data_IF_411264738677
#
_entry.id   IF_411264738677
#
_cell.length_a   1.000
_cell.length_b   1.000
_cell.length_c   1.000
_cell.angle_alpha   90.00
_cell.angle_beta   90.00
_cell.angle_gamma   90.00
#
_symmetry.space_group_name_H-M   'P 1'
#
loop_
_entity.id
_entity.type
_entity.pdbx_description
1 polymer ?
#
# COMPACT_ATOMS: atom_id res chain seq x y z
N UNK A 1 13.71 -10.91 17.34
CA UNK A 1 12.72 -10.29 15.83
C UNK A 1 11.36 -10.59 16.04
N UNK A 2 11.01 -12.06 16.28
CA UNK A 2 9.48 -12.40 16.15
C UNK A 2 8.47 -11.81 16.92
N UNK A 3 9.52 -11.46 18.77
CA UNK A 3 8.54 -10.95 19.64
C UNK A 3 7.98 -9.66 19.16
N UNK A 4 8.65 -8.94 18.66
CA UNK A 4 8.81 -7.47 17.83
C UNK A 4 7.43 -7.63 17.13
N UNK A 5 7.67 -8.64 15.33
CA UNK A 5 6.76 -9.23 14.55
C UNK A 5 5.40 -8.77 15.14
N UNK A 6 5.24 -10.17 16.12
CA UNK A 6 4.09 -10.29 16.84
C UNK A 6 3.63 -8.93 18.07
N UNK A 7 4.45 -8.56 18.38
CA UNK A 7 3.76 -7.13 18.69
C UNK A 7 3.40 -5.88 18.49
N UNK A 8 4.24 -5.55 16.52
CA UNK A 8 3.34 -4.69 16.32
C UNK A 8 2.46 -5.29 15.17
N UNK A 9 2.38 -6.45 14.67
CA UNK A 9 1.21 -7.11 14.58
C UNK A 9 -0.31 -7.27 15.29
N UNK A 10 0.06 -7.08 16.85
CA UNK A 10 -1.21 -6.96 17.61
C UNK A 10 -1.47 -5.26 17.63
N UNK A 11 -0.99 -4.56 17.74
CA UNK A 11 -0.38 -2.85 17.56
C UNK A 11 -1.53 -2.81 16.24
N UNK A 12 -1.45 -2.69 15.61
CA UNK A 12 -1.73 -2.49 14.17
C UNK A 12 -3.13 -3.12 14.03
N UNK A 13 -3.40 -4.48 14.64
CA UNK A 13 -4.46 -5.44 14.52
C UNK A 13 -4.92 -6.14 13.65
N UNK A 14 -5.60 -7.41 13.68
CA UNK A 14 -5.84 -8.08 12.55
C UNK A 14 -7.03 -7.77 11.47
N UNK A 15 -7.92 -6.96 12.13
CA UNK A 15 -8.82 -6.60 11.04
C UNK A 15 -8.00 -5.60 10.09
N UNK A 16 -7.28 -4.16 10.13
CA UNK A 16 -6.84 -3.99 9.09
C UNK A 16 -5.72 -4.70 8.18
N UNK A 17 -5.14 -5.51 8.96
CA UNK A 17 -3.88 -6.76 8.29
C UNK A 17 -5.17 -7.82 7.22
N UNK A 18 -5.99 -7.67 7.62
CA UNK A 18 -7.13 -9.06 6.96
C UNK A 18 -7.57 -8.07 5.74
N UNK A 19 -7.83 -6.82 5.95
CA UNK A 19 -8.65 -5.50 5.14
C UNK A 19 -8.09 -5.56 3.64
N UNK A 20 -7.38 -5.18 3.19
CA UNK A 20 -6.46 -5.61 2.38
C UNK A 20 -6.51 -6.80 1.04
N UNK A 21 -6.58 -7.99 2.17
CA UNK A 21 -6.47 -9.18 1.14
C UNK A 21 -8.09 -9.19 1.03
N UNK A 22 -9.40 -9.22 2.07
CA UNK A 22 -10.29 -8.86 2.00
C UNK A 22 -11.01 -8.43 0.05
N UNK A 23 -10.83 -6.97 0.30
CA UNK A 23 -10.81 -5.63 -0.38
C UNK A 23 -10.08 -7.09 -1.86
N UNK A 24 -9.05 -7.75 -2.17
CA UNK A 24 -8.42 -8.31 -3.01
C UNK A 24 -9.28 -9.25 -3.58
N UNK A 25 -10.17 -10.06 -2.78
CA UNK A 25 -11.10 -10.92 -3.12
C UNK A 25 -11.96 -10.56 -3.43
N UNK A 26 -12.58 -9.50 -2.30
CA UNK A 26 -13.93 -8.65 -3.37
C UNK A 26 -13.50 -8.37 -4.71
N UNK A 27 -12.74 -7.54 -4.74
CA UNK A 27 -12.88 -7.32 -6.22
C UNK A 27 -12.70 -8.27 -7.32
N UNK A 28 -11.90 -9.64 -6.85
CA UNK A 28 -11.78 -10.63 -7.59
C UNK A 28 -13.62 -11.36 -8.06
N UNK A 29 -14.05 -11.06 -6.73
CA UNK A 29 -15.66 -12.11 -6.92
C UNK A 29 -16.46 -11.13 -7.62
N UNK A 30 -16.57 -9.70 -7.77
CA UNK A 30 -17.31 -8.62 -8.18
C UNK A 30 -16.94 -8.95 -9.53
N UNK A 31 -15.09 -8.94 -10.39
CA UNK A 31 -14.64 -9.30 -11.66
C UNK A 31 -15.76 -10.50 -11.82
N UNK A 32 -15.86 -11.60 -11.53
CA UNK A 32 -16.18 -13.01 -11.37
C UNK A 32 -17.73 -12.81 -12.03
N UNK A 33 -18.58 -12.21 -10.80
CA UNK A 33 -19.94 -12.21 -11.11
C UNK A 33 -20.24 -11.08 -11.63
N UNK A 34 -19.61 -10.11 -12.33
CA UNK A 34 -19.95 -9.32 -13.76
C UNK A 34 -20.20 -10.03 -14.82
N UNK A 35 -18.76 -10.71 -14.87
CA UNK A 35 -18.69 -11.26 -16.34
C UNK A 35 -19.47 -12.40 -16.73
N UNK A 36 -20.32 -12.92 -15.85
CA UNK A 36 -21.74 -13.67 -15.80
C UNK A 36 -22.81 -13.32 -16.51
N UNK A 37 -22.96 -11.87 -16.73
CA UNK A 37 -24.12 -11.06 -16.84
C UNK A 37 -23.36 -10.04 -18.13
N UNK A 38 -22.44 -9.31 -17.98
CA UNK A 38 -22.05 -8.20 -18.63
C UNK A 38 -21.41 -8.69 -19.86
N UNK A 39 -20.91 -7.91 -21.19
CA UNK A 39 -20.28 -8.29 -22.49
C UNK A 39 -19.11 -7.70 -21.57
N UNK A 40 -17.88 -8.68 -22.24
CA UNK A 40 -16.25 -8.92 -21.79
C UNK A 40 -15.99 -7.36 -21.96
N UNK A 41 -15.96 -6.64 -22.90
CA UNK A 41 -15.75 -5.09 -23.11
C UNK A 41 -16.25 -4.89 -21.86
N UNK A 42 -17.33 -4.68 -21.26
CA UNK A 42 -17.85 -3.91 -19.96
C UNK A 42 -17.44 -4.45 -18.75
N UNK A 43 -17.23 -5.67 -18.25
CA UNK A 43 -16.57 -6.32 -17.66
C UNK A 43 -15.00 -5.80 -17.43
N UNK A 44 -14.39 -5.71 -18.31
CA UNK A 44 -12.42 -5.26 -18.15
C UNK A 44 -12.89 -3.98 -17.80
N UNK A 45 -13.78 -3.07 -18.58
CA UNK A 45 -13.54 -1.66 -18.00
C UNK A 45 -14.04 -1.86 -16.52
N UNK A 46 -14.82 -2.82 -16.03
CA UNK A 46 -15.21 -2.54 -14.61
C UNK A 46 -14.13 -3.15 -13.73
N UNK A 47 -13.44 -3.93 -14.25
CA UNK A 47 -12.81 -4.74 -13.35
C UNK A 47 -11.74 -3.71 -12.84
N UNK A 48 -11.12 -2.99 -14.41
CA UNK A 48 -9.94 -1.79 -14.44
C UNK A 48 -10.40 -0.99 -13.15
N UNK A 49 -11.77 -0.10 -13.12
CA UNK A 49 -11.70 0.75 -11.87
C UNK A 49 -12.19 0.16 -10.60
N UNK A 50 -12.29 -1.51 -10.12
CA UNK A 50 -12.65 -1.83 -9.43
C UNK A 50 -10.98 -2.20 -8.63
N UNK A 51 -9.89 -2.38 -9.57
CA UNK A 51 -8.90 -2.82 -9.15
C UNK A 51 -8.24 -1.41 -8.55
N UNK A 52 -8.34 -0.41 -8.95
CA UNK A 52 -8.01 0.90 -8.21
C UNK A 52 -8.80 0.76 -6.91
N UNK A 53 -9.76 0.89 -6.15
CA UNK A 53 -10.10 0.15 -5.02
C UNK A 53 -9.85 -0.20 -3.93
N UNK A 54 -8.66 -1.29 -4.77
CA UNK A 54 -7.59 -2.08 -4.25
C UNK A 54 -6.30 -1.34 -3.79
N UNK A 55 -5.82 -0.89 -4.67
CA UNK A 55 -4.55 -0.25 -4.60
C UNK A 55 -5.00 1.36 -3.80
N UNK A 56 -6.23 2.21 -3.51
CA UNK A 56 -5.92 3.21 -2.71
C UNK A 56 -6.30 2.88 -1.37
N UNK A 57 -7.17 1.44 -1.18
CA UNK A 57 -7.48 0.82 0.12
C UNK A 57 -6.60 0.47 1.06
N UNK A 58 -5.55 -0.50 0.12
CA UNK A 58 -3.81 -0.78 0.20
C UNK A 58 -3.38 0.52 1.05
N UNK A 59 -3.48 1.95 0.48
CA UNK A 59 -2.72 2.96 0.91
C UNK A 59 -3.28 3.12 1.98
N UNK A 60 -4.04 3.85 1.86
CA UNK A 60 -5.03 3.69 3.10
C UNK A 60 -4.62 2.88 4.35
N UNK A 61 -4.51 1.42 4.20
CA UNK A 61 -4.06 0.34 5.34
C UNK A 61 -2.91 0.97 5.68
N UNK A 62 -1.96 1.35 5.02
CA UNK A 62 -0.66 1.21 5.23
C UNK A 62 -0.09 2.50 5.98
N UNK A 63 -1.37 4.17 5.72
CA UNK A 63 -0.91 5.39 6.24
C UNK A 63 -1.45 4.75 7.69
N UNK A 64 -2.98 4.57 8.00
CA UNK A 64 -3.22 3.76 9.19
C UNK A 64 -2.71 3.26 9.83
N UNK A 65 -1.61 2.11 9.57
CA UNK A 65 -0.51 1.33 10.56
C UNK A 65 0.28 1.93 10.74
N UNK A 66 0.95 2.78 9.67
CA UNK A 66 2.00 3.71 10.01
C UNK A 66 1.72 5.09 11.04
N UNK A 67 0.69 5.49 11.41
CA UNK A 67 0.33 6.86 12.00
C UNK A 67 -0.96 6.16 13.03
N UNK A 68 -1.20 4.64 13.26
CA UNK A 68 -2.39 4.70 14.32
C UNK A 68 -1.99 4.45 15.72
N UNK A 69 -0.96 4.39 15.81
CA UNK A 69 -0.38 4.74 17.70
C UNK A 69 0.48 5.95 17.55
N UNK A 70 0.96 7.02 18.84
CA UNK A 70 2.08 7.32 18.42
C UNK A 70 3.24 6.87 19.07
N UNK A 71 4.11 6.97 18.08
CA UNK A 71 5.33 5.83 18.08
C UNK A 71 5.87 6.67 19.09
N UNK A 72 6.09 7.56 20.17
CA UNK A 72 6.37 7.86 21.83
C UNK A 72 6.11 6.90 22.32
N UNK A 73 5.01 6.23 22.03
CA UNK A 73 4.16 5.51 23.08
C UNK A 73 5.08 3.69 22.91
N UNK A 74 4.80 3.49 21.42
CA UNK A 74 6.00 2.05 21.02
C UNK A 74 6.94 2.43 21.26
N UNK A 75 7.75 3.76 21.69
CA UNK A 75 9.62 3.42 22.05
C UNK A 75 9.51 3.79 23.49
N UNK A 76 8.52 4.15 24.51
CA UNK A 76 8.57 3.86 25.65
C UNK A 76 8.17 2.35 26.32
N UNK A 77 7.37 1.75 25.48
CA UNK A 77 7.13 0.38 25.45
C UNK A 77 7.80 -0.54 25.14
N UNK A 78 8.62 -0.61 23.85
CA UNK A 78 9.67 -1.33 23.94
C UNK A 78 11.16 -0.92 23.58
N UNK A 79 12.36 -1.65 24.16
CA UNK A 79 13.37 -1.16 23.82
C UNK A 79 14.36 -0.93 22.29
N UNK A 80 12.72 -0.66 21.10
CA UNK A 80 13.59 -0.73 19.70
C UNK A 80 12.81 0.56 19.66
N UNK A 81 14.13 1.13 18.60
CA UNK A 81 14.11 2.73 17.86
C UNK A 81 13.09 2.64 16.46
N UNK A 82 12.58 4.28 16.48
CA UNK A 82 11.86 4.80 15.37
C UNK A 82 11.76 3.63 14.27
N UNK A 83 13.11 3.40 13.43
CA UNK A 83 13.06 2.93 12.33
C UNK A 83 12.86 1.50 12.25
N UNK A 84 13.18 1.08 13.48
CA UNK A 84 12.90 -0.65 12.97
C UNK A 84 10.99 -0.74 13.40
N UNK A 85 10.72 0.20 14.01
CA UNK A 85 8.94 -0.11 14.32
C UNK A 85 8.04 0.53 13.09
N UNK A 86 8.72 1.61 12.73
CA UNK A 86 8.13 1.76 11.45
C UNK A 86 8.34 0.84 10.06
N UNK A 87 9.22 0.45 9.57
CA UNK A 87 9.77 -0.76 8.62
C UNK A 87 9.19 -1.67 9.22
N UNK A 88 9.07 -2.29 10.22
CA UNK A 88 8.01 -3.49 10.15
C UNK A 88 6.59 -3.79 10.62
N UNK A 89 6.18 -2.14 11.02
CA UNK A 89 4.81 -1.99 10.54
C UNK A 89 4.49 -1.60 9.08
N UNK A 90 5.18 -1.24 8.53
CA UNK A 90 5.22 -1.22 6.97
C UNK A 90 5.29 -2.82 6.63
N UNK A 91 6.55 -3.34 6.06
CA UNK A 91 6.47 -4.67 5.78
C UNK A 91 5.25 -5.54 6.71
N UNK A 92 4.73 -5.50 7.38
CA UNK A 92 3.90 -6.15 7.88
C UNK A 92 2.30 -5.98 6.95
N UNK A 93 2.06 -4.77 6.58
CA UNK A 93 1.17 -3.83 6.09
C UNK A 93 1.33 -4.32 4.71
N UNK A 94 2.46 -4.16 3.68
CA UNK A 94 2.91 -4.34 2.58
C UNK A 94 2.69 -5.83 1.94
N UNK A 95 3.43 -7.09 2.71
CA UNK A 95 2.97 -8.42 2.51
C UNK A 95 1.43 -8.55 2.60
N UNK A 96 0.55 -7.81 3.58
CA UNK A 96 -0.97 -8.60 3.32
C UNK A 96 -1.11 -7.24 2.15
N UNK A 97 -0.84 -6.39 1.61
CA UNK A 97 -1.54 -5.77 0.58
C UNK A 97 -0.73 -6.59 -1.08
N UNK A 98 0.10 -7.31 -0.88
CA UNK A 98 0.66 -7.69 -1.91
C UNK A 98 -0.53 -9.15 -1.48
N UNK A 99 -0.33 -9.86 -0.98
CA UNK A 99 -1.18 -10.64 -0.66
C UNK A 99 -2.54 -10.94 -1.31
N UNK A 100 -3.02 -9.83 -1.02
CA UNK A 100 -4.70 -9.06 -1.42
C UNK A 100 -4.17 -8.63 -3.36
N UNK A 101 -2.89 -8.30 -3.69
CA UNK A 101 -2.93 -8.40 -5.31
C UNK A 101 -3.41 -9.58 -5.53
N UNK A 102 -2.27 -10.28 -5.05
CA UNK A 102 -2.48 -12.04 -5.84
C UNK A 102 -3.53 -11.91 -5.41
N UNK A 103 -4.23 -12.36 -4.71
CA UNK A 103 -5.88 -13.12 -4.29
C UNK A 103 -7.11 -12.54 -5.69
N UNK A 104 -6.64 -10.78 -5.58
CA UNK A 104 -7.62 -9.96 -6.93
C UNK A 104 -7.18 -10.38 -8.38
N UNK A 105 -5.77 -10.62 -8.26
CA UNK A 105 -5.25 -10.66 -9.70
C UNK A 105 -4.96 -12.33 -10.37
N UNK A 106 -4.40 -13.07 -9.51
CA UNK A 106 -4.73 -14.88 -9.98
C UNK A 106 -6.15 -15.34 -10.43
N UNK A 107 -6.94 -15.33 -10.19
CA UNK A 107 -8.38 -15.35 -10.46
C UNK A 107 -9.11 -15.03 -11.81
N UNK A 108 -8.46 -13.55 -11.83
CA UNK A 108 -9.22 -12.71 -13.07
C UNK A 108 -8.45 -12.75 -14.52
N UNK A 109 -6.92 -13.13 -14.09
CA UNK A 109 -5.96 -13.43 -14.88
C UNK A 109 -6.35 -14.72 -15.60
N UNK A 110 -6.38 -16.37 -14.89
CA UNK A 110 -6.79 -17.39 -15.17
C UNK A 110 -8.36 -17.39 -16.00
N UNK A 111 -9.28 -16.59 -15.98
CA UNK A 111 -10.31 -16.20 -15.96
C UNK A 111 -10.44 -15.65 -17.66
N UNK A 112 -9.14 -15.11 -18.03
CA UNK A 112 -9.03 -13.97 -18.94
C UNK A 112 -9.85 -12.75 -19.02
N UNK A 113 -10.14 -12.14 -17.52
CA UNK A 113 -10.92 -11.04 -17.23
C UNK A 113 -9.85 -10.03 -16.57
N UNK A 114 -8.45 -10.26 -16.59
CA UNK A 114 -7.80 -9.26 -16.43
C UNK A 114 -7.40 -8.23 -17.79
N UNK A 115 -7.62 -6.50 -17.54
CA UNK A 115 -7.78 -5.61 -18.44
C UNK A 115 -6.00 -5.94 -18.57
N UNK A 116 -5.84 -5.61 -20.51
CA UNK A 116 -4.44 -5.28 -20.96
C UNK A 116 -3.90 -6.48 -20.60
N UNK A 117 -4.15 -8.05 -20.50
CA UNK A 117 -3.46 -9.11 -20.11
C UNK A 117 -2.13 -9.03 -20.90
N UNK A 118 -1.07 -9.35 -20.50
CA UNK A 118 0.00 -9.95 -20.72
C UNK A 118 0.68 -10.67 -20.20
N UNK A 119 -0.30 -11.81 -19.80
CA UNK A 119 0.16 -12.87 -18.42
C UNK A 119 0.70 -12.40 -17.17
N UNK A 120 1.20 -13.36 -16.85
CA UNK A 120 1.51 -13.21 -15.03
C UNK A 120 2.77 -12.03 -15.23
N UNK A 121 3.33 -11.26 -15.77
CA UNK A 121 3.87 -10.21 -15.86
C UNK A 121 3.05 -8.93 -15.39
N UNK A 122 1.43 -8.99 -15.84
CA UNK A 122 0.58 -7.68 -15.60
C UNK A 122 0.35 -7.66 -14.10
N UNK A 123 0.82 -9.29 -12.83
CA UNK A 123 1.27 -8.82 -12.02
C UNK A 123 1.84 -7.32 -11.06
N UNK A 124 2.52 -7.07 -11.76
CA UNK A 124 3.69 -6.01 -11.62
C UNK A 124 2.57 -4.91 -11.49
N UNK A 125 1.68 -4.65 -12.41
CA UNK A 125 0.78 -3.23 -12.23
C UNK A 125 0.05 -3.01 -11.05
N UNK A 126 -0.54 -3.92 -10.29
CA UNK A 126 -1.51 -3.89 -9.05
C UNK A 126 -0.48 -3.81 -8.55
N UNK A 127 0.56 -5.00 -7.93
CA UNK A 127 1.14 -4.95 -7.28
C UNK A 127 2.52 -3.86 -6.82
N UNK A 128 3.57 -3.20 -8.04
CA UNK A 128 3.77 -2.06 -8.31
C UNK A 128 3.25 -1.01 -7.82
N UNK A 129 1.83 -0.79 -7.85
CA UNK A 129 1.02 0.09 -7.61
C UNK A 129 0.77 0.60 -6.02
N UNK A 130 0.52 -0.65 -5.32
CA UNK A 130 0.34 -0.86 -3.47
C UNK A 130 1.60 -0.69 -3.16
N UNK A 131 2.98 -0.82 -3.82
CA UNK A 131 4.07 -0.68 -3.60
C UNK A 131 4.12 0.90 -3.33
N UNK A 132 4.10 1.58 -4.52
CA UNK A 132 4.44 2.96 -4.66
C UNK A 132 3.91 3.80 -3.64
N UNK A 133 2.32 3.53 -3.77
CA UNK A 133 1.43 4.62 -2.96
C UNK A 133 2.06 4.14 -1.31
N UNK A 134 2.32 2.64 -0.76
CA UNK A 134 2.83 2.56 0.37
C UNK A 134 3.67 3.16 0.76
N UNK A 135 4.85 2.79 -0.12
CA UNK A 135 6.50 3.67 0.08
C UNK A 135 6.24 5.12 0.09
N UNK A 136 5.09 5.91 -0.91
CA UNK A 136 4.98 7.38 -0.70
C UNK A 136 4.14 7.71 1.05
N UNK A 137 2.73 6.69 1.85
CA UNK A 137 2.48 6.71 2.89
C UNK A 137 3.71 6.34 3.84
N UNK A 138 4.54 5.68 3.80
CA UNK A 138 5.97 5.63 4.89
C UNK A 138 6.82 6.68 4.46
N UNK A 139 7.11 7.26 3.23
CA UNK A 139 7.71 9.03 3.65
C UNK A 139 6.98 9.88 4.22
N UNK A 140 5.87 10.03 3.46
CA UNK A 140 5.24 11.12 4.23
C UNK A 140 4.44 10.66 5.79
N UNK A 141 4.63 9.58 6.56
CA UNK A 141 4.56 9.28 7.94
C UNK A 141 6.02 9.86 8.42
N UNK A 142 6.72 9.01 8.00
CA UNK A 142 8.55 9.74 8.38
C UNK A 142 8.72 10.83 8.37
N UNK A 143 8.15 11.83 7.57
CA UNK A 143 8.31 13.50 7.54
C UNK A 143 7.33 14.29 8.63
N UNK A 144 6.18 13.69 8.89
CA UNK A 144 4.65 14.22 9.36
C UNK A 144 4.89 13.96 10.36
N UNK A 145 4.47 12.76 10.76
CA UNK A 145 3.46 12.23 11.77
C UNK A 145 2.33 12.66 11.82
N UNK A 146 1.89 12.56 10.83
CA UNK A 146 0.21 12.78 10.88
C UNK A 146 -0.37 12.11 10.18
N UNK A 147 -1.92 11.27 10.66
CA UNK A 147 -2.27 11.01 9.64
C UNK A 147 -3.22 11.59 8.51
N UNK A 148 -3.49 12.84 8.71
CA UNK A 148 -3.97 13.58 7.89
C UNK A 148 -3.15 13.72 6.57
N UNK A 149 -1.48 14.19 6.70
CA UNK A 149 -0.99 14.41 5.95
C UNK A 149 -0.60 13.00 4.93
N UNK A 150 -0.39 11.61 5.57
CA UNK A 150 -0.19 10.36 5.40
C UNK A 150 -0.80 10.00 4.15
N UNK A 151 -2.50 10.08 4.26
CA UNK A 151 -3.57 9.94 4.01
C UNK A 151 -3.74 10.59 2.47
N UNK A 152 -3.48 12.03 2.75
CA UNK A 152 -3.45 13.23 1.46
C UNK A 152 -2.16 12.80 0.87
N UNK A 153 -1.14 12.15 0.99
CA UNK A 153 -0.22 11.84 -0.01
C UNK A 153 -0.20 10.75 -0.23
N UNK A 154 -0.90 9.76 0.22
CA UNK A 154 -1.52 8.08 -0.28
C UNK A 154 -2.18 9.04 -1.34
N UNK A 155 -3.70 9.36 -0.95
CA UNK A 155 -4.27 9.61 -2.12
C UNK A 155 -3.56 10.27 -3.30
N UNK A 156 -2.82 11.34 -2.90
CA UNK A 156 -2.16 11.73 -3.76
C UNK A 156 -1.55 11.23 -4.94
N UNK A 157 -0.99 10.49 -4.63
CA UNK A 157 0.36 9.62 -5.35
C UNK A 157 -0.84 8.54 -6.46
N UNK A 158 -1.67 8.19 -5.36
CA UNK A 158 -2.92 6.65 -6.47
C UNK A 158 -3.11 7.43 -7.28
N UNK A 159 -3.62 9.14 -7.39
CA UNK A 159 -4.43 9.54 -8.28
C UNK A 159 -3.43 10.10 -9.37
N UNK A 160 -2.16 10.43 -9.25
CA UNK A 160 -1.54 10.51 -10.50
C UNK A 160 -1.34 9.67 -10.63
N UNK A 161 -0.84 8.21 -10.45
CA UNK A 161 -0.97 7.06 -10.86
C UNK A 161 -2.25 7.00 -11.93
N UNK A 162 -3.25 6.74 -11.68
CA UNK A 162 -4.66 6.03 -11.58
C UNK A 162 -5.18 6.94 -12.93
N UNK A 163 -4.48 8.51 -12.62
CA UNK A 163 -5.12 9.51 -14.18
C UNK A 163 -4.35 10.00 -14.95
N UNK A 164 -2.86 9.74 -14.67
CA UNK A 164 -2.21 10.84 -14.86
C UNK A 164 -1.16 9.76 -15.61
N UNK A 165 -0.87 9.03 -14.92
CA UNK A 165 0.38 7.83 -15.51
C UNK A 165 0.00 6.38 -16.32
N UNK A 166 -0.95 5.65 -15.28
CA UNK A 166 -1.73 3.93 -15.64
C UNK A 166 -1.49 3.95 -17.30
N UNK A 167 -2.52 5.12 -17.91
CA UNK A 167 -3.15 5.22 -18.70
C UNK A 167 -2.47 5.70 -20.15
N UNK A 168 -1.02 6.22 -19.91
CA UNK A 168 -0.44 6.89 -20.68
C UNK A 168 0.92 5.96 -21.14
N UNK A 169 1.50 4.79 -19.98
CA UNK A 169 2.32 4.74 -19.71
C UNK A 169 1.96 2.56 -19.68
N UNK A 170 1.84 2.42 -20.70
CA UNK A 170 1.85 0.56 -21.13
C UNK A 170 2.29 -0.56 -20.64
N UNK A 171 3.86 -0.11 -21.43
CA UNK A 171 4.44 -1.16 -20.71
C UNK A 171 4.48 -1.26 -19.48
N UNK A 172 4.82 -2.39 -18.23
CA UNK A 172 4.33 -2.57 -17.42
C UNK A 172 5.86 -2.68 -16.28
N UNK A 173 6.88 -2.82 -16.66
CA UNK A 173 7.86 -2.88 -16.41
C UNK A 173 8.17 -1.38 -16.53
N UNK A 174 8.02 -0.74 -17.39
CA UNK A 174 8.01 1.16 -16.93
C UNK A 174 7.47 1.88 -16.38
N UNK A 175 6.06 1.56 -16.26
CA UNK A 175 4.89 1.76 -15.82
C UNK A 175 5.03 1.65 -13.94
N UNK A 176 5.98 0.96 -13.89
CA UNK A 176 6.11 0.56 -12.30
C UNK A 176 7.54 1.02 -11.80
N UNK A 177 8.29 0.58 -12.71
CA UNK A 177 9.91 0.64 -12.28
C UNK A 177 10.27 2.11 -12.20
N UNK A 178 9.83 3.01 -12.82
CA UNK A 178 9.81 4.63 -12.98
C UNK A 178 9.73 5.26 -11.23
N UNK A 179 7.89 5.02 -11.39
CA UNK A 179 7.21 5.44 -9.74
C UNK A 179 8.25 4.42 -8.75
N UNK A 180 8.52 3.75 -8.32
CA UNK A 180 9.25 2.78 -7.21
C UNK A 180 10.68 3.62 -7.15
N UNK A 181 11.20 3.17 -8.74
CA UNK A 181 12.92 4.29 -8.37
C UNK A 181 12.89 5.43 -7.48
N UNK A 182 11.91 6.29 -8.27
CA UNK A 182 11.26 7.55 -7.53
C UNK A 182 11.14 7.65 -6.06
N UNK A 183 9.59 6.52 -6.15
CA UNK A 183 9.73 6.65 -4.33
C UNK A 183 10.42 5.89 -3.72
N UNK A 184 11.34 5.23 -3.52
CA UNK A 184 12.88 4.27 -3.23
C UNK A 184 13.67 5.75 -2.50
N UNK A 185 14.06 6.83 -3.47
CA UNK A 185 14.93 7.96 -3.39
C UNK A 185 14.02 8.93 -2.24
N UNK A 186 13.25 9.02 -1.78
CA UNK A 186 12.05 9.41 -0.86
C UNK A 186 12.21 8.43 0.43
N UNK A 187 12.27 7.71 0.70
CA UNK A 187 12.13 6.60 1.21
C UNK A 187 13.69 6.79 1.94
N UNK A 188 14.60 6.16 1.07
CA UNK A 188 15.72 6.56 1.39
C UNK A 188 16.13 7.69 2.34
N UNK A 189 15.73 9.01 2.38
CA UNK A 189 15.85 10.07 3.06
C UNK A 189 14.96 10.20 4.14
N UNK A 190 13.54 9.21 3.88
CA UNK A 190 12.77 9.69 5.47
C UNK A 190 13.09 8.30 6.25
N UNK A 191 13.79 7.58 6.01
CA UNK A 191 14.76 6.42 6.60
C UNK A 191 15.55 7.26 7.17
N UNK A 192 16.59 7.87 7.00
CA UNK A 192 17.71 8.32 7.56
C UNK A 192 17.30 9.83 8.50
N UNK A 193 16.00 10.34 8.17
CA UNK A 193 15.27 11.19 9.22
C UNK A 193 14.65 10.49 10.67
N UNK A 194 14.33 9.07 10.20
CA UNK A 194 13.59 8.14 11.59
C UNK A 194 14.79 8.06 12.53
N UNK A 195 15.91 7.71 12.49
CA UNK A 195 17.27 7.71 13.21
C UNK A 195 17.38 9.10 13.99
N UNK A 196 16.63 9.98 13.80
CA UNK A 196 17.19 11.36 14.54
C UNK A 196 15.92 11.59 15.62
N UNK A 197 16.55 10.93 16.81
CA UNK A 197 15.72 10.96 18.07
C UNK A 197 15.26 12.01 18.94
N UNK A 198 15.87 13.19 18.61
CA UNK A 198 15.16 13.95 18.96
C UNK A 198 14.18 14.85 18.36
N UNK A 199 14.61 14.96 16.98
CA UNK A 199 13.39 15.02 16.24
C UNK A 199 12.36 14.63 16.40
N UNK A 200 12.46 12.76 16.45
CA UNK A 200 11.32 12.45 16.64
C UNK A 200 10.51 12.31 17.81
N UNK A 201 10.89 12.41 18.74
CA UNK A 201 10.49 12.90 20.13
C UNK A 201 9.67 13.98 19.92
N UNK A 202 10.41 15.53 19.52
CA UNK A 202 9.62 16.56 19.04
C UNK A 202 7.90 16.70 18.16
N UNK A 203 8.13 15.53 16.91
CA UNK A 203 7.17 15.36 15.90
C UNK A 203 5.90 14.99 16.67
N UNK A 204 6.24 13.63 17.46
CA UNK A 204 5.39 13.17 17.98
C UNK A 204 4.62 13.92 19.44
N UNK A 205 5.45 14.64 20.07
CA UNK A 205 4.53 15.32 21.03
C UNK A 205 3.67 16.76 20.20
N UNK A 206 3.91 16.76 18.82
CA UNK A 206 2.94 17.86 18.10
C UNK A 206 1.60 17.28 17.78
N UNK A 207 1.89 15.99 17.82
CA UNK A 207 0.38 15.17 17.11
C UNK A 207 -0.08 14.60 17.85
N UNK A 208 -0.21 15.11 19.19
CA UNK A 208 -1.26 14.74 20.85
C UNK A 208 -1.60 15.96 21.13
#
# INVERSE_FOLDING_TARGET
MTGMIRAQARRIGMGLLAMPVACGIAVAAAGVMVSGVWSRTQTLMVVNWLAQLMVIGSGVCVAVALTGDPLVEASESTPVGWRRVQTTRFALTAVSTLVGAVLMFAPLHVLGLWPQDMGWISLIAPAGAILVVGLAGFAAAAWSASAQATVMAVVAVWMFLALLWDPYVLDPVTQRGIPIAVSMIAVVFAWRLLGDEERNVTLARRSI
#
